data_IF_969633069157
#
_entry.id   IF_969633069157
#
_cell.length_a   1.000
_cell.length_b   1.000
_cell.length_c   1.000
_cell.angle_alpha   90.00
_cell.angle_beta   90.00
_cell.angle_gamma   90.00
#
_symmetry.space_group_name_H-M   'P 1'
#
loop_
_entity.id
_entity.type
_entity.pdbx_description
1 polymer ?
#
# COMPACT_ATOMS: atom_id res chain seq x y z
N UNK A 1 12.59 8.72 6.06
CA UNK A 1 13.54 7.30 6.02
C UNK A 1 14.10 6.76 7.07
N UNK A 2 15.37 7.61 7.47
CA UNK A 2 15.99 7.75 8.59
C UNK A 2 15.03 6.82 9.73
N UNK A 3 14.13 7.44 10.31
CA UNK A 3 13.24 7.18 11.17
C UNK A 3 13.10 5.22 11.26
N UNK A 4 12.78 5.00 10.11
CA UNK A 4 12.43 3.83 9.83
C UNK A 4 13.52 2.83 9.39
N UNK A 5 14.73 3.71 9.51
CA UNK A 5 16.22 2.53 8.93
C UNK A 5 16.51 2.53 10.73
N UNK A 6 16.50 3.27 11.65
CA UNK A 6 16.88 3.12 12.75
C UNK A 6 15.85 2.71 13.64
N UNK A 7 15.01 1.83 13.07
CA UNK A 7 13.68 0.94 13.75
C UNK A 7 12.84 1.90 14.52
N UNK A 8 12.86 2.88 14.59
CA UNK A 8 11.58 3.99 15.13
C UNK A 8 10.29 3.92 14.22
N UNK A 9 10.13 3.33 13.43
CA UNK A 9 8.98 3.25 12.77
C UNK A 9 9.13 1.86 12.04
N UNK A 10 7.62 0.82 12.46
CA UNK A 10 7.83 -0.01 11.76
C UNK A 10 7.70 -0.42 10.50
N UNK A 11 7.83 -1.67 9.44
CA UNK A 11 7.57 -1.78 7.91
C UNK A 11 6.61 -1.24 7.70
N UNK A 12 5.37 -1.88 8.74
CA UNK A 12 4.01 -1.27 8.30
C UNK A 12 3.98 0.01 8.24
N UNK A 13 4.10 0.78 9.47
CA UNK A 13 4.20 2.31 9.00
C UNK A 13 4.21 3.35 8.12
N UNK A 14 5.89 2.38 7.88
CA UNK A 14 6.84 3.18 6.26
C UNK A 14 5.78 3.10 5.51
N UNK A 15 5.58 2.04 5.09
CA UNK A 15 4.67 1.56 3.87
C UNK A 15 3.25 2.25 3.78
N UNK A 16 2.63 2.60 4.70
CA UNK A 16 1.21 3.40 4.94
C UNK A 16 2.17 4.82 4.70
N UNK A 17 3.13 5.31 5.19
CA UNK A 17 3.85 6.69 4.47
C UNK A 17 4.37 6.88 3.33
N UNK A 18 4.83 5.75 2.76
CA UNK A 18 5.55 6.30 1.28
C UNK A 18 3.93 6.02 0.17
N UNK A 19 3.05 5.14 0.65
CA UNK A 19 1.88 4.92 0.03
C UNK A 19 1.00 6.43 0.33
N UNK A 20 0.74 7.07 1.51
CA UNK A 20 0.51 8.48 1.21
C UNK A 20 1.22 9.61 0.50
N UNK A 21 2.59 9.87 0.64
CA UNK A 21 3.67 10.85 -0.33
C UNK A 21 3.04 10.18 -1.73
N UNK A 22 3.10 8.75 -2.39
CA UNK A 22 2.70 8.53 -3.61
C UNK A 22 1.22 8.73 -3.96
N UNK A 23 0.29 9.56 -3.16
CA UNK A 23 -1.23 9.97 -3.32
C UNK A 23 -1.84 8.72 -3.33
N UNK A 24 -1.51 8.00 -2.32
CA UNK A 24 -2.39 6.78 -2.15
C UNK A 24 -3.23 6.79 -0.88
N UNK A 25 -5.01 6.24 -1.37
CA UNK A 25 -5.52 6.61 0.00
C UNK A 25 -6.69 5.22 -0.09
N UNK A 26 -7.14 5.13 1.10
CA UNK A 26 -8.31 4.03 1.30
C UNK A 26 -9.42 4.24 0.84
N UNK A 27 -9.21 5.67 0.54
CA UNK A 27 -10.73 6.83 0.04
C UNK A 27 -10.83 6.38 -1.71
N UNK A 28 -9.80 6.00 -2.75
CA UNK A 28 -9.47 5.82 -3.94
C UNK A 28 -9.56 4.47 -4.32
N UNK A 29 -10.57 3.39 -4.79
CA UNK A 29 -10.21 2.52 -5.29
C UNK A 29 -9.33 2.33 -6.34
N UNK A 30 -9.42 3.61 -7.36
CA UNK A 30 -7.88 3.20 -8.35
C UNK A 30 -6.46 3.94 -8.04
N UNK A 31 -6.69 4.04 -6.80
CA UNK A 31 -5.56 4.44 -6.18
C UNK A 31 -5.19 3.81 -4.72
N UNK A 32 -5.86 2.47 -4.36
CA UNK A 32 -5.35 2.36 -2.88
C UNK A 32 -4.11 2.12 -2.43
N UNK A 33 -3.78 2.10 -1.15
CA UNK A 33 -2.41 1.45 -0.74
C UNK A 33 -1.94 0.37 -1.31
N UNK A 34 -0.68 0.40 -1.44
CA UNK A 34 0.01 -1.23 -1.91
C UNK A 34 0.66 -1.89 -1.17
N UNK A 35 0.93 -2.87 -1.02
CA UNK A 35 1.76 -3.88 0.69
C UNK A 35 2.40 -5.44 -0.32
N UNK A 36 3.32 -5.21 -0.06
CA UNK A 36 3.90 -6.65 -0.54
C UNK A 36 3.30 -7.77 -0.50
N UNK A 37 3.44 -8.77 -1.16
CA UNK A 37 3.35 -10.45 -0.67
C UNK A 37 4.58 -10.45 -0.05
N UNK A 38 4.53 -10.89 1.08
CA UNK A 38 5.53 -11.37 1.88
C UNK A 38 6.11 -12.54 2.24
N UNK A 39 5.15 -13.43 2.40
CA UNK A 39 5.15 -14.91 2.44
C UNK A 39 5.01 -15.51 1.07
N UNK A 40 5.64 -16.59 0.75
CA UNK A 40 5.53 -17.50 -0.19
C UNK A 40 5.27 -19.31 0.42
N UNK A 41 5.34 -19.09 1.35
CA UNK A 41 4.76 -20.70 2.16
C UNK A 41 3.24 -20.30 2.57
N UNK A 42 2.10 -20.56 1.81
CA UNK A 42 0.60 -20.56 2.25
C UNK A 42 -0.20 -22.44 2.15
N UNK A 43 1.05 -23.30 2.07
CA UNK A 43 0.43 -24.79 1.88
C UNK A 43 1.49 -25.56 3.07
N UNK A 44 1.98 -25.07 3.93
CA UNK A 44 2.40 -26.16 5.09
C UNK A 44 1.74 -26.26 6.28
N UNK A 45 1.95 -26.90 6.94
CA UNK A 45 0.86 -27.34 8.34
C UNK A 45 1.96 -25.78 9.54
N UNK A 46 3.01 -25.76 9.36
CA UNK A 46 3.37 -24.76 10.33
C UNK A 46 4.07 -23.54 9.64
N UNK A 47 4.40 -22.58 9.98
CA UNK A 47 5.03 -21.20 9.37
C UNK A 47 6.47 -21.06 10.02
N UNK A 48 7.10 -21.33 9.35
CA UNK A 48 9.05 -21.10 9.58
C UNK A 48 9.42 -19.40 9.59
N UNK A 49 9.26 -18.35 10.09
CA UNK A 49 10.08 -17.35 10.11
C UNK A 49 11.41 -17.17 10.01
N UNK A 50 12.13 -18.18 10.61
CA UNK A 50 13.58 -18.11 10.65
C UNK A 50 13.79 -18.80 9.02
N UNK A 51 13.46 -19.83 8.48
CA UNK A 51 13.95 -20.15 6.88
C UNK A 51 13.68 -18.93 6.10
N UNK A 52 14.41 -18.16 5.23
CA UNK A 52 14.79 -17.43 4.20
C UNK A 52 13.19 -18.40 3.01
N UNK A 53 13.26 -19.32 2.52
CA UNK A 53 12.31 -19.87 1.90
C UNK A 53 10.69 -19.55 2.15
N UNK A 54 10.38 -19.79 3.10
CA UNK A 54 9.25 -19.02 3.56
C UNK A 54 8.92 -17.89 3.16
N UNK A 55 10.04 -16.94 2.39
CA UNK A 55 9.61 -15.52 2.40
C UNK A 55 9.85 -15.47 0.34
N UNK A 56 8.85 -14.40 0.22
CA UNK A 56 8.96 -14.00 -0.78
C UNK A 56 10.28 -13.66 -1.16
N UNK A 57 10.81 -13.30 -2.67
CA UNK A 57 11.62 -12.78 -2.73
C UNK A 57 11.48 -11.07 -3.15
N UNK A 58 11.71 -10.10 -2.37
CA UNK A 58 11.28 -8.78 -2.82
C UNK A 58 11.79 -7.87 -3.11
N UNK A 59 12.97 -8.33 -4.25
CA UNK A 59 13.73 -7.62 -5.12
C UNK A 59 13.45 -8.04 -6.41
N UNK A 60 12.15 -8.30 -6.40
CA UNK A 60 11.78 -9.07 -7.73
C UNK A 60 9.72 -8.46 -7.70
N UNK A 61 9.22 -8.31 -8.90
CA UNK A 61 8.03 -7.82 -8.94
C UNK A 61 6.99 -9.50 -9.05
N UNK A 62 5.71 -9.57 -8.74
CA UNK A 62 5.25 -10.76 -8.68
C UNK A 62 5.58 -11.63 -10.15
N UNK A 63 4.96 -10.73 -11.37
CA UNK A 63 5.54 -11.47 -12.61
C UNK A 63 6.79 -12.23 -12.33
N UNK A 64 7.93 -12.04 -11.72
CA UNK A 64 9.08 -12.73 -12.14
C UNK A 64 9.38 -13.15 -11.21
N UNK A 65 8.62 -13.61 -10.67
CA UNK A 65 8.67 -15.09 -9.35
C UNK A 65 9.07 -16.20 -10.13
N UNK A 66 7.63 -16.46 -10.88
CA UNK A 66 7.40 -17.64 -11.90
C UNK A 66 8.81 -17.47 -13.09
N UNK A 67 9.81 -18.53 -13.10
CA UNK A 67 10.49 -18.57 -13.95
C UNK A 67 10.00 -19.09 -15.56
N UNK A 68 8.91 -19.72 -15.36
CA UNK A 68 8.47 -19.82 -16.81
C UNK A 68 7.76 -19.48 -16.96
N UNK A 69 6.91 -18.60 -16.47
CA UNK A 69 5.79 -17.20 -16.57
C UNK A 69 6.62 -16.11 -17.25
N UNK A 70 7.80 -15.54 -16.65
CA UNK A 70 8.61 -14.92 -16.62
C UNK A 70 9.28 -14.81 -18.25
N UNK A 71 9.34 -16.34 -19.02
CA UNK A 71 9.87 -16.40 -20.02
C UNK A 71 8.99 -16.43 -21.33
N UNK A 72 7.77 -16.78 -20.94
CA UNK A 72 6.77 -15.67 -21.27
C UNK A 72 6.36 -14.28 -22.05
N UNK A 73 6.46 -14.25 -20.94
CA UNK A 73 6.10 -12.56 -20.41
C UNK A 73 7.75 -11.83 -21.51
N UNK A 74 8.62 -11.97 -21.24
CA UNK A 74 10.05 -11.78 -22.01
C UNK A 74 9.89 -11.84 -23.59
N UNK A 75 9.30 -13.31 -23.93
CA UNK A 75 9.35 -13.35 -25.57
C UNK A 75 8.07 -12.28 -25.94
N UNK A 76 6.93 -12.16 -25.55
CA UNK A 76 6.17 -11.44 -25.73
C UNK A 76 6.17 -9.69 -25.94
N UNK A 77 7.50 -9.72 -25.07
CA UNK A 77 7.78 -8.30 -24.20
C UNK A 77 8.86 -8.19 -25.62
N UNK A 78 9.52 -8.97 -26.12
CA UNK A 78 10.73 -8.86 -27.20
C UNK A 78 10.20 -8.73 -28.89
N UNK A 79 8.78 -9.14 -28.96
CA UNK A 79 8.13 -8.91 -30.25
C UNK A 79 6.89 -7.81 -30.24
N UNK A 80 6.88 -7.65 -29.29
CA UNK A 80 5.79 -6.23 -29.29
C UNK A 80 6.34 -4.82 -29.74
N UNK A 81 5.62 -4.39 -30.50
CA UNK A 81 6.01 -3.05 -31.49
C UNK A 81 5.90 -1.99 -29.84
N UNK A 82 6.75 -0.91 -30.46
CA UNK A 82 6.96 0.28 -29.03
C UNK A 82 5.08 0.81 -29.31
N UNK A 83 5.28 1.58 -27.97
CA UNK A 83 5.27 1.08 -26.67
C UNK A 83 5.06 -0.32 -25.72
N UNK A 84 6.69 -1.01 -25.71
CA UNK A 84 6.55 -2.38 -24.80
C UNK A 84 6.41 -1.99 -23.64
N UNK A 85 5.91 -3.27 -23.27
CA UNK A 85 5.20 -3.37 -21.54
C UNK A 85 5.14 -5.16 -21.14
N UNK A 86 5.81 -5.42 -19.83
CA UNK A 86 5.83 -6.50 -19.51
C UNK A 86 4.31 -7.04 -19.17
N UNK A 87 3.91 -6.16 -18.56
CA UNK A 87 2.50 -6.62 -17.49
C UNK A 87 1.20 -5.69 -18.44
N UNK A 88 0.19 -6.65 -18.75
CA UNK A 88 -1.07 -5.45 -19.60
C UNK A 88 -2.41 -5.32 -18.18
N UNK A 89 -2.08 -5.91 -17.03
CA UNK A 89 -2.14 -5.73 -15.88
C UNK A 89 -1.64 -5.09 -14.83
N UNK A 90 -2.32 -3.99 -14.15
CA UNK A 90 -1.11 -3.47 -12.76
C UNK A 90 -1.56 -4.57 -11.61
N UNK A 91 -0.64 -4.42 -10.73
CA UNK A 91 -0.62 -5.10 -9.44
C UNK A 91 -1.75 -4.39 -8.48
N UNK A 92 -2.13 -3.36 -9.01
CA UNK A 92 -3.49 -2.73 -8.00
C UNK A 92 -4.18 -2.12 -8.80
N UNK A 93 -5.77 -2.28 -8.50
CA UNK A 93 -6.81 -2.12 -9.62
C UNK A 93 -7.89 -1.86 -8.73
N UNK A 94 -8.90 -0.93 -8.78
CA UNK A 94 -9.98 -1.28 -8.54
C UNK A 94 -10.83 -2.83 -8.18
N UNK A 95 -11.18 -3.81 -9.19
CA UNK A 95 -11.19 -4.49 -9.09
C UNK A 95 -10.14 -5.53 -8.57
N UNK A 96 -8.95 -5.33 -8.14
CA UNK A 96 -8.15 -5.78 -7.18
C UNK A 96 -8.54 -5.62 -5.71
N UNK A 97 -8.57 -4.41 -5.38
CA UNK A 97 -9.01 -4.21 -4.35
C UNK A 97 -10.38 -4.64 -3.44
N UNK A 98 -11.88 -4.86 -4.49
CA UNK A 98 -12.86 -5.17 -4.20
C UNK A 98 -12.73 -6.71 -4.89
N UNK A 99 -12.12 -7.10 -4.88
CA UNK A 99 -11.74 -8.88 -4.75
C UNK A 99 -11.33 -9.14 -3.42
N UNK A 100 -10.60 -8.49 -2.79
CA UNK A 100 -10.14 -8.53 -1.47
C UNK A 100 -11.20 -8.37 -0.72
N UNK A 101 -11.86 -6.97 -0.89
CA UNK A 101 -12.65 -6.39 0.12
C UNK A 101 -14.27 -6.59 -0.41
N UNK A 102 -14.53 -7.71 -1.08
CA UNK A 102 -16.10 -7.98 -1.09
C UNK A 102 -16.79 -8.79 0.45
N UNK A 103 -16.12 -8.90 1.13
CA UNK A 103 -16.64 -9.26 1.92
C UNK A 103 -17.00 -8.10 3.29
N UNK A 104 -16.95 -7.30 2.57
CA UNK A 104 -16.57 -5.69 3.73
C UNK A 104 -17.62 -4.59 2.58
N UNK A 105 -17.41 -4.48 0.97
CA UNK A 105 -17.72 -3.31 0.84
C UNK A 105 -18.58 -4.33 -0.43
N UNK A 106 -19.52 -5.15 -0.41
CA UNK A 106 -19.71 -5.56 -1.36
C UNK A 106 -20.88 -4.72 -2.28
N UNK A 107 -21.28 -3.24 -2.05
CA UNK A 107 -21.88 -2.27 -2.45
C UNK A 107 -20.98 -2.07 -3.76
N UNK A 108 -19.98 -1.38 -3.64
CA UNK A 108 -18.86 -1.35 -4.56
C UNK A 108 -18.46 -2.64 -5.94
N UNK A 109 -18.44 -3.61 -5.12
CA UNK A 109 -18.51 -4.87 -5.92
C UNK A 109 -19.60 -4.85 -7.00
N UNK A 110 -20.77 -4.58 -6.63
CA UNK A 110 -22.00 -4.77 -7.30
C UNK A 110 -21.81 -3.44 -8.51
N UNK A 111 -21.67 -2.46 -7.95
CA UNK A 111 -21.59 -1.43 -8.87
C UNK A 111 -20.79 -1.92 -9.88
N UNK A 112 -19.60 -2.37 -9.61
CA UNK A 112 -18.65 -2.47 -10.76
C UNK A 112 -19.06 -3.36 -11.70
N UNK A 113 -19.28 -4.76 -11.55
CA UNK A 113 -20.19 -5.84 -11.74
C UNK A 113 -21.50 -6.04 -12.74
N UNK A 114 -22.14 -4.89 -12.61
CA UNK A 114 -23.83 -4.38 -13.22
C UNK A 114 -24.45 -5.13 -12.66
N UNK A 115 -24.49 -4.65 -10.87
CA UNK A 115 -25.56 -5.21 -10.05
C UNK A 115 -25.61 -6.97 -9.39
N UNK A 116 -24.24 -7.56 -9.91
CA UNK A 116 -24.25 -8.55 -9.82
C UNK A 116 -22.91 -9.31 -8.97
N UNK A 117 -22.75 -10.30 -8.56
CA UNK A 117 -21.46 -10.53 -7.71
C UNK A 117 -20.29 -11.33 -9.41
N UNK A 118 -19.14 -11.03 -9.09
CA UNK A 118 -18.12 -12.05 -10.06
C UNK A 118 -18.51 -13.80 -10.08
N UNK A 119 -18.30 -14.46 -11.05
CA UNK A 119 -17.84 -15.56 -10.96
C UNK A 119 -17.34 -16.22 -9.87
N UNK A 120 -18.23 -16.85 -9.14
CA UNK A 120 -17.50 -17.81 -8.26
C UNK A 120 -16.05 -18.55 -7.97
N UNK A 121 -15.62 -19.17 -9.51
CA UNK A 121 -14.62 -20.12 -9.15
C UNK A 121 -13.26 -18.34 -9.25
N UNK A 122 -13.58 -17.01 -10.18
CA UNK A 122 -12.61 -15.91 -9.59
C UNK A 122 -12.79 -15.12 -8.99
N UNK A 123 -13.92 -15.51 -7.81
CA UNK A 123 -14.03 -14.86 -6.51
C UNK A 123 -12.69 -14.92 -5.13
N UNK A 124 -12.40 -14.16 -4.71
CA UNK A 124 -11.82 -14.60 -3.37
C UNK A 124 -11.63 -15.23 -2.59
N UNK A 125 -11.36 -16.26 -2.73
CA UNK A 125 -12.34 -17.78 -1.66
C UNK A 125 -10.60 -18.50 -1.19
N UNK A 126 -9.65 -17.97 -1.20
CA UNK A 126 -8.64 -18.54 -0.48
C UNK A 126 -7.14 -18.60 -0.85
N UNK A 127 -6.17 -18.15 0.52
CA UNK A 127 -5.16 -17.02 0.48
C UNK A 127 -4.36 -18.63 -0.11
N UNK A 128 -3.99 -19.24 -0.19
CA UNK A 128 -3.34 -20.32 -1.06
C UNK A 128 -3.25 -20.41 -2.63
N UNK A 129 -4.63 -20.13 -3.13
CA UNK A 129 -5.17 -20.47 -4.58
C UNK A 129 -5.02 -18.78 -5.39
N UNK A 130 -4.99 -17.91 -3.93
CA UNK A 130 -4.74 -16.56 -4.62
C UNK A 130 -3.36 -16.20 -4.35
N UNK A 131 -2.51 -16.64 -4.31
CA UNK A 131 -0.94 -16.59 -4.59
C UNK A 131 -0.45 -17.25 -5.65
N UNK A 132 -1.05 -18.58 -5.61
CA UNK A 132 -0.87 -19.59 -6.92
C UNK A 132 -0.75 -18.69 -8.05
N UNK A 133 -2.39 -18.49 -8.26
CA UNK A 133 -2.82 -17.54 -9.32
C UNK A 133 -1.96 -16.42 -9.70
N UNK A 134 -1.90 -15.72 -8.58
CA UNK A 134 -0.71 -14.29 -8.60
C UNK A 134 0.82 -14.68 -9.06
N UNK A 135 1.38 -16.39 -9.32
CA UNK A 135 2.24 -16.95 -9.87
C UNK A 135 2.65 -17.54 -11.15
N UNK A 136 1.17 -18.04 -11.41
CA UNK A 136 0.52 -18.96 -12.56
C UNK A 136 -0.10 -18.61 -13.61
N UNK A 137 -1.11 -17.87 -13.16
CA UNK A 137 -2.14 -16.87 -13.95
C UNK A 137 -1.68 -15.98 -14.66
N UNK A 138 -2.14 -15.82 -16.06
CA UNK A 138 -1.58 -15.21 -17.01
C UNK A 138 -2.15 -14.03 -17.14
N UNK A 139 -2.48 -12.80 -16.48
CA UNK A 139 -2.73 -11.96 -16.16
C UNK A 139 -2.94 -11.28 -14.87
N UNK A 140 -2.17 -12.17 -13.82
CA UNK A 140 -2.57 -12.23 -12.65
C UNK A 140 -1.17 -12.06 -11.73
N UNK A 141 -0.98 -10.15 -11.54
CA UNK A 141 0.13 -9.87 -11.14
C UNK A 141 -0.73 -8.53 -9.46
N UNK A 142 -1.38 -9.10 -8.92
CA UNK A 142 -1.90 -7.96 -7.98
C UNK A 142 -0.91 -8.92 -6.34
N UNK A 143 -0.63 -7.24 -6.62
CA UNK A 143 -0.20 -7.36 -4.81
C UNK A 143 -1.00 -7.14 -4.08
N UNK A 144 -0.48 -7.11 -2.13
CA UNK A 144 -1.38 -6.83 -1.34
C UNK A 144 -2.15 -5.63 -0.85
N UNK A 145 -2.84 -5.54 -0.37
CA UNK A 145 -3.31 -4.22 0.46
C UNK A 145 -3.17 -4.03 1.75
N UNK A 146 -3.21 -3.03 2.50
CA UNK A 146 -2.98 -3.05 3.85
C UNK A 146 -3.51 -4.09 5.18
N UNK A 147 -4.66 -3.94 4.63
CA UNK A 147 -5.50 -4.98 5.61
C UNK A 147 -4.83 -6.65 5.73
N UNK A 148 -4.19 -6.96 4.90
CA UNK A 148 -3.55 -8.22 5.16
C UNK A 148 -2.14 -8.19 6.03
N UNK A 149 -2.11 -6.64 6.75
CA UNK A 149 -1.37 -6.42 7.89
C UNK A 149 -1.86 -5.72 9.04
N UNK A 150 -2.78 -5.33 8.99
CA UNK A 150 -4.04 -4.76 10.00
C UNK A 150 -4.52 -5.58 10.80
N UNK A 151 -5.79 -5.47 11.59
CA UNK A 151 -6.02 -5.92 13.11
C UNK A 151 -7.83 -6.51 12.51
N UNK A 152 -8.53 -6.15 11.47
CA UNK A 152 -9.71 -6.15 11.08
C UNK A 152 -9.86 -7.23 10.50
N UNK A 153 -10.35 -8.56 10.82
CA UNK A 153 -10.16 -9.67 9.98
C UNK A 153 -11.82 -9.77 8.93
N UNK A 154 -12.46 -8.69 8.80
CA UNK A 154 -13.86 -8.67 8.55
C UNK A 154 -13.50 -9.16 6.78
N UNK A 155 -12.80 -8.35 6.27
CA UNK A 155 -12.57 -8.70 5.05
C UNK A 155 -12.45 -10.41 4.62
N UNK A 156 -11.85 -11.46 5.77
CA UNK A 156 -11.90 -12.41 5.66
C UNK A 156 -12.95 -13.58 5.85
N UNK A 157 -14.29 -12.83 6.48
CA UNK A 157 -15.25 -13.36 7.15
C UNK A 157 -16.50 -13.22 6.25
N UNK A 158 -17.52 -13.96 5.78
CA UNK A 158 -18.47 -13.75 5.24
C UNK A 158 -19.53 -13.18 6.34
N UNK A 159 -19.50 -11.92 7.14
CA UNK A 159 -19.89 -11.88 8.22
C UNK A 159 -22.16 -11.55 7.64
N UNK A 160 -22.12 -11.11 6.16
CA UNK A 160 -23.15 -10.56 5.73
C UNK A 160 -23.76 -11.76 5.25
N UNK A 161 -23.42 -13.10 5.19
CA UNK A 161 -24.06 -14.16 4.84
C UNK A 161 -24.23 -13.86 3.28
N UNK A 162 -23.56 -13.03 2.60
CA UNK A 162 -23.23 -12.80 0.76
C UNK A 162 -23.42 -13.81 0.33
N UNK A 163 -24.44 -14.24 -0.85
CA UNK A 163 -24.41 -15.21 -1.78
C UNK A 163 -23.44 -14.58 -2.62
N UNK A 164 -22.13 -15.16 -2.40
CA UNK A 164 -21.17 -15.47 -3.55
C UNK A 164 -20.92 -16.44 -4.67
N UNK A 165 -22.18 -17.37 -4.63
CA UNK A 165 -22.30 -17.82 -5.65
C UNK A 165 -21.19 -19.34 -5.09
N UNK A 166 -21.80 -20.61 -6.07
CA UNK A 166 -20.93 -21.67 -5.97
C UNK A 166 -19.90 -22.26 -7.25
N UNK A 167 -19.11 -22.35 -6.52
CA UNK A 167 -17.73 -22.91 -7.74
C UNK A 167 -18.12 -23.82 -8.94
N UNK A 168 -17.19 -24.20 -9.55
CA UNK A 168 -17.50 -25.96 -10.25
C UNK A 168 -17.57 -26.83 -9.87
N UNK A 169 -16.68 -26.99 -8.72
CA UNK A 169 -16.49 -28.09 -7.84
C UNK A 169 -17.60 -27.82 -7.05
N UNK A 170 -18.86 -27.68 -6.88
CA UNK A 170 -19.93 -27.36 -6.09
C UNK A 170 -19.61 -27.00 -4.57
N UNK A 171 -18.57 -26.21 -4.32
CA UNK A 171 -18.23 -25.70 -3.10
C UNK A 171 -19.12 -23.98 -3.23
N UNK A 172 -19.68 -23.40 -1.91
CA UNK A 172 -20.49 -22.73 -1.89
C UNK A 172 -18.90 -21.71 -1.39
N UNK A 173 -18.92 -19.91 -2.11
CA UNK A 173 -17.98 -19.19 -1.75
C UNK A 173 -18.59 -18.59 -0.72
N UNK A 174 -17.61 -18.57 0.68
CA UNK A 174 -18.23 -17.77 1.56
C UNK A 174 -16.64 -17.45 2.78
N UNK A 175 -16.30 -18.12 4.10
CA UNK A 175 -15.58 -17.27 4.69
C UNK A 175 -14.14 -17.86 3.51
N UNK A 176 -13.23 -16.60 3.69
CA UNK A 176 -12.06 -16.81 2.71
C UNK A 176 -11.07 -18.23 3.47
N UNK A 177 -10.71 -19.51 2.91
CA UNK A 177 -9.57 -20.50 3.06
C UNK A 177 -8.68 -19.59 3.75
N UNK A 178 -8.24 -20.22 4.75
CA UNK A 178 -6.93 -19.88 5.07
C UNK A 178 -5.66 -21.10 5.15
N UNK A 179 -4.40 -20.53 4.88
CA UNK A 179 -3.80 -21.59 4.89
C UNK A 179 -3.62 -22.60 5.96
N UNK A 180 -3.17 -24.06 6.46
CA UNK A 180 -3.19 -24.67 7.27
C UNK A 180 -2.51 -24.18 8.79
N UNK A 181 -1.46 -23.30 8.73
CA UNK A 181 -0.47 -22.65 9.66
C UNK A 181 -1.37 -21.92 10.04
N UNK A 182 -2.62 -21.42 9.84
CA UNK A 182 -3.32 -20.30 10.41
C UNK A 182 -4.56 -20.92 10.88
N UNK A 183 -4.70 -21.26 12.21
CA UNK A 183 -5.88 -21.40 13.17
C UNK A 183 -6.80 -20.76 13.01
N UNK A 184 -7.10 -19.56 12.99
CA UNK A 184 -7.91 -18.41 12.83
C UNK A 184 -7.64 -17.12 11.67
N UNK A 185 -8.50 -16.31 11.19
CA UNK A 185 -8.36 -15.13 10.60
C UNK A 185 -7.94 -14.33 11.26
N UNK A 186 -7.99 -14.16 12.82
CA UNK A 186 -6.78 -13.64 13.44
C UNK A 186 -5.67 -13.62 13.51
N UNK A 187 -5.21 -15.32 13.45
CA UNK A 187 -4.08 -16.09 14.03
C UNK A 187 -3.47 -15.70 12.77
N UNK A 188 -3.97 -15.73 11.17
CA UNK A 188 -3.40 -15.31 9.98
C UNK A 188 -3.05 -14.06 10.04
N UNK A 189 -3.64 -13.25 10.06
CA UNK A 189 -3.13 -11.69 10.29
C UNK A 189 -2.27 -11.26 11.61
N UNK A 190 -1.99 -11.90 12.39
CA UNK A 190 -0.84 -12.02 13.64
C UNK A 190 0.26 -12.13 12.87
N UNK A 191 -0.01 -13.41 12.11
CA UNK A 191 1.26 -14.21 11.69
C UNK A 191 2.14 -13.26 10.38
N UNK A 192 1.33 -12.99 9.92
CA UNK A 192 1.56 -11.96 8.26
C UNK A 192 2.07 -10.41 9.17
N UNK A 193 1.56 -9.93 10.07
CA UNK A 193 2.20 -8.75 10.81
C UNK A 193 3.36 -9.02 11.47
N UNK A 194 3.62 -10.83 11.70
CA UNK A 194 5.14 -10.88 12.42
C UNK A 194 6.27 -11.42 11.20
N UNK A 195 5.82 -11.72 10.35
CA UNK A 195 6.41 -11.73 8.96
C UNK A 195 6.87 -10.57 8.37
N UNK A 196 5.24 -9.34 8.15
CA UNK A 196 6.32 -8.16 7.65
C UNK A 196 7.33 -7.37 8.10
N UNK A 197 6.88 -7.63 9.72
CA UNK A 197 8.37 -6.76 10.58
C UNK A 197 9.17 -7.61 11.33
N UNK A 198 9.41 -8.66 10.50
CA UNK A 198 10.86 -9.65 10.52
C UNK A 198 12.15 -9.26 10.08
N UNK A 199 13.00 -9.64 10.42
CA UNK A 199 14.37 -9.19 10.32
C UNK A 199 14.76 -9.49 9.03
N UNK A 200 14.32 -10.62 8.21
CA UNK A 200 14.30 -11.15 6.93
C UNK A 200 13.29 -10.10 5.93
N UNK A 201 12.26 -9.62 6.30
CA UNK A 201 11.56 -8.72 6.00
C UNK A 201 12.56 -7.28 5.55
N UNK A 202 12.27 -6.68 7.14
CA UNK A 202 13.38 -5.41 7.52
C UNK A 202 14.65 -5.08 6.64
N UNK A 203 15.02 -6.53 6.14
CA UNK A 203 16.71 -6.28 5.42
C UNK A 203 16.28 -6.29 4.05
N UNK A 204 15.18 -6.54 3.62
CA UNK A 204 14.82 -6.69 2.38
C UNK A 204 13.87 -5.98 1.44
N UNK A 205 13.08 -4.89 2.57
CA UNK A 205 12.07 -4.41 1.96
C UNK A 205 12.27 -2.89 0.90
N UNK A 206 13.60 -2.52 1.46
CA UNK A 206 14.10 -1.62 0.79
C UNK A 206 13.98 -2.06 -0.78
N UNK A 207 14.21 -3.05 -1.30
CA UNK A 207 14.49 -3.80 -2.94
C UNK A 207 12.75 -3.81 -3.41
N UNK A 208 12.07 -3.75 -2.78
CA UNK A 208 10.45 -3.78 -3.11
C UNK A 208 9.89 -2.12 -3.20
N UNK A 209 10.78 -1.75 -2.57
CA UNK A 209 10.09 0.02 -2.63
C UNK A 209 10.94 0.58 -3.47
N UNK A 210 12.06 0.24 -4.24
CA UNK A 210 12.63 0.71 -5.42
C UNK A 210 11.88 0.03 -6.59
N UNK A 211 11.13 -0.84 -6.72
CA UNK A 211 10.15 -1.50 -7.67
C UNK A 211 8.78 -0.58 -7.46
N UNK A 212 8.90 0.03 -6.51
CA UNK A 212 7.12 0.37 -6.33
C UNK A 212 7.13 1.64 -6.28
N UNK A 213 8.14 2.46 -5.91
CA UNK A 213 8.02 4.08 -5.38
C UNK A 213 9.11 4.63 -5.98
N UNK A 214 10.76 3.55 -5.94
CA UNK A 214 11.79 3.99 -6.22
C UNK A 214 12.51 3.71 -7.90
N UNK A 215 13.69 3.95 -7.45
CA UNK A 215 14.13 3.90 -9.04
C UNK A 215 14.20 2.78 -10.10
N UNK A 216 13.54 1.83 -9.82
CA UNK A 216 12.94 0.52 -10.76
C UNK A 216 11.86 1.10 -11.17
N UNK A 217 10.85 2.32 -10.70
CA UNK A 217 9.61 1.86 -11.65
C UNK A 217 9.62 1.96 -12.83
N UNK A 218 10.64 2.82 -13.47
CA UNK A 218 10.52 3.43 -15.04
C UNK A 218 11.86 3.42 -15.22
N UNK A 219 11.87 3.18 -16.67
CA UNK A 219 13.25 3.20 -17.41
C UNK A 219 14.22 2.57 -17.42
N UNK A 220 15.68 2.26 -18.06
CA UNK A 220 16.11 0.64 -18.07
C UNK A 220 16.15 0.02 -17.14
N UNK A 221 16.27 0.50 -15.41
CA UNK A 221 16.18 0.01 -14.20
C UNK A 221 14.96 -0.81 -14.03
N UNK A 222 13.73 -0.61 -14.67
CA UNK A 222 12.59 -1.12 -14.58
C UNK A 222 12.74 -2.17 -15.80
N UNK A 223 12.84 -2.20 -16.75
CA UNK A 223 13.53 -3.24 -17.57
C UNK A 223 14.67 -4.19 -17.21
N UNK A 224 15.53 -4.01 -16.61
CA UNK A 224 15.94 -4.79 -15.75
C UNK A 224 15.71 -5.21 -14.76
N UNK A 225 14.93 -4.53 -13.95
CA UNK A 225 13.93 -5.64 -12.88
C UNK A 225 13.07 -6.21 -13.40
N UNK A 226 12.61 -6.78 -14.77
CA UNK A 226 11.22 -6.54 -14.80
C UNK A 226 10.10 -6.09 -14.84
N UNK A 227 9.94 -4.82 -14.46
CA UNK A 227 9.54 -4.02 -14.03
C UNK A 227 8.52 -3.04 -14.58
N UNK A 228 7.70 -3.77 -16.02
CA UNK A 228 7.39 -2.56 -16.98
C UNK A 228 5.96 -3.12 -17.45
N UNK A 229 5.05 -1.92 -17.02
CA UNK A 229 3.55 -1.91 -16.60
C UNK A 229 2.92 -1.05 -18.06
N UNK A 230 2.01 -1.28 -18.15
CA UNK A 230 1.09 -0.43 -19.46
C UNK A 230 1.03 0.54 -19.53
N UNK A 231 1.62 1.33 -20.61
CA UNK A 231 1.90 3.07 -20.77
C UNK A 231 0.82 3.67 -19.82
N UNK A 232 0.09 3.60 -19.84
CA UNK A 232 -1.35 4.00 -19.52
C UNK A 232 -1.57 4.04 -17.62
N UNK A 233 -0.46 3.22 -17.65
CA UNK A 233 -0.59 3.01 -15.65
C UNK A 233 0.35 4.32 -15.25
N UNK A 234 1.57 4.84 -15.99
CA UNK A 234 2.58 5.99 -15.14
C UNK A 234 1.92 6.99 -15.31
N UNK A 235 2.12 8.13 -14.34
CA UNK A 235 1.88 9.42 -14.66
C UNK A 235 2.54 10.14 -15.81
N UNK A 236 1.36 11.07 -16.20
CA UNK A 236 2.26 11.69 -17.58
C UNK A 236 2.14 10.50 -18.80
N UNK A 237 1.98 9.37 -18.97
CA UNK A 237 1.81 8.96 -19.97
C UNK A 237 0.77 8.92 -21.11
N UNK A 238 -0.04 9.36 -20.91
CA UNK A 238 -0.99 10.08 -22.28
C UNK A 238 -1.27 11.49 -21.53
N UNK A 239 -1.59 12.57 -22.29
CA UNK A 239 -1.76 13.77 -22.27
C UNK A 239 -3.26 14.01 -23.06
N UNK A 240 -4.11 13.70 -21.73
CA UNK A 240 -5.29 13.53 -21.74
C UNK A 240 -6.00 15.12 -22.55
N UNK A 241 -5.23 16.04 -22.15
CA UNK A 241 -5.82 17.80 -23.07
C UNK A 241 -5.30 17.40 -24.67
N UNK A 242 -4.53 17.04 -25.24
CA UNK A 242 -4.47 16.62 -26.54
C UNK A 242 -4.92 15.86 -27.05
N UNK A 243 -6.16 15.54 -26.39
CA UNK A 243 -6.85 14.14 -27.15
C UNK A 243 -8.49 14.98 -27.69
N UNK A 244 -8.96 15.22 -28.23
CA UNK A 244 -9.75 16.47 -29.04
C UNK A 244 -11.16 15.61 -29.32
N UNK A 245 -11.17 13.81 -29.75
CA UNK A 245 -12.15 13.20 -29.34
C UNK A 245 -12.73 12.82 -28.03
N UNK A 246 -14.20 13.27 -27.67
CA UNK A 246 -14.97 13.15 -26.72
C UNK A 246 -14.97 11.78 -26.40
N UNK A 247 -14.89 10.86 -27.13
CA UNK A 247 -15.06 8.94 -27.30
C UNK A 247 -13.94 8.57 -26.48
N UNK A 248 -13.01 8.96 -27.06
CA UNK A 248 -11.12 8.45 -27.09
C UNK A 248 -11.16 9.10 -26.12
N UNK A 249 -10.96 10.65 -25.29
CA UNK A 249 -10.84 10.80 -24.18
C UNK A 249 -11.31 9.79 -22.92
N UNK A 250 -12.71 9.54 -23.19
CA UNK A 250 -13.75 8.81 -21.81
C UNK A 250 -13.14 7.08 -22.13
N UNK A 251 -12.81 6.51 -23.17
CA UNK A 251 -12.23 5.56 -23.34
C UNK A 251 -11.22 5.63 -22.21
N UNK A 252 -9.89 6.44 -22.70
CA UNK A 252 -8.06 6.45 -21.87
C UNK A 252 -8.67 6.69 -20.54
N UNK A 253 -9.75 7.38 -20.21
CA UNK A 253 -9.71 7.80 -18.65
C UNK A 253 -10.67 6.51 -17.60
N UNK A 254 -11.01 5.94 -18.77
CA UNK A 254 -11.65 4.50 -18.06
C UNK A 254 -10.55 3.64 -17.84
N UNK A 255 -9.80 3.37 -19.21
CA UNK A 255 -8.98 2.98 -19.13
C UNK A 255 -7.84 2.96 -18.00
N UNK A 256 -7.00 4.21 -17.55
CA UNK A 256 -6.27 4.78 -16.91
C UNK A 256 -7.16 4.44 -15.02
N UNK A 257 -8.50 5.05 -14.73
CA UNK A 257 -9.20 4.43 -13.60
C UNK A 257 -9.29 3.01 -13.33
N UNK A 258 -9.44 2.32 -14.14
CA UNK A 258 -10.28 1.02 -13.89
C UNK A 258 -9.11 -0.14 -14.09
N UNK A 259 -8.02 0.41 -15.02
CA UNK A 259 -6.93 -1.05 -15.25
C UNK A 259 -5.28 -0.60 -14.63
N UNK A 260 -5.74 0.01 -13.58
CA UNK A 260 -4.74 0.28 -12.30
C UNK A 260 -4.10 1.51 -12.71
N UNK A 261 -3.18 2.34 -11.94
CA UNK A 261 -2.64 3.45 -11.96
C UNK A 261 -1.04 3.47 -11.00
N UNK A 262 0.00 3.51 -11.75
CA UNK A 262 1.71 3.13 -10.87
C UNK A 262 1.76 4.59 -9.84
N UNK A 263 2.10 3.99 -8.48
CA UNK A 263 2.17 5.18 -7.58
C UNK A 263 3.27 6.31 -8.45
N UNK A 264 3.20 7.48 -7.36
CA UNK A 264 4.46 8.53 -7.83
C UNK A 264 5.18 7.95 -6.90
N UNK A 265 6.31 8.18 -8.07
CA UNK A 265 7.60 8.12 -8.46
C UNK A 265 8.07 8.69 -7.02
N UNK A 266 9.29 8.34 -5.92
CA UNK A 266 9.17 8.77 -4.76
C UNK A 266 10.71 9.51 -4.95
N UNK A 267 11.66 8.46 -5.07
CA UNK A 267 12.77 7.76 -5.15
C UNK A 267 13.29 8.02 -6.82
N UNK A 268 14.54 8.34 -7.26
CA UNK A 268 15.41 8.34 -8.23
C UNK A 268 16.76 7.83 -8.10
N UNK A 269 17.16 7.48 -6.69
CA UNK A 269 18.11 6.27 -6.51
C UNK A 269 18.11 5.21 -5.52
N UNK A 270 18.92 4.26 -5.27
CA UNK A 270 18.24 3.23 -4.22
C UNK A 270 17.78 3.56 -3.41
N UNK A 271 16.74 3.39 -2.76
CA UNK A 271 16.37 3.05 -1.16
C UNK A 271 17.36 2.69 -0.03
N UNK A 272 17.35 3.27 0.61
CA UNK A 272 18.36 2.98 1.41
C UNK A 272 18.26 1.56 2.46
N UNK A 273 18.54 0.76 2.93
CA UNK A 273 18.75 -0.05 3.69
C UNK A 273 18.29 -0.07 5.37
N UNK A 274 17.48 -0.88 5.96
CA UNK A 274 17.13 -0.37 7.39
C UNK A 274 18.00 -1.19 7.75
N UNK A 275 18.51 -0.23 8.95
CA UNK A 275 19.91 -0.67 10.32
C UNK A 275 18.88 -2.17 10.85
N UNK A 276 19.51 -2.91 10.63
CA UNK A 276 19.43 -4.04 11.46
C UNK A 276 20.43 -4.53 12.43
N UNK A 277 20.23 -4.63 13.79
CA UNK A 277 21.18 -5.40 14.67
C UNK A 277 21.65 -6.31 13.98
N UNK A 278 23.02 -7.09 13.65
CA UNK A 278 23.65 -7.77 13.66
C UNK A 278 23.85 -8.44 14.77
N UNK A 279 23.04 -9.16 14.75
CA UNK A 279 23.71 -10.85 16.15
C UNK A 279 24.79 -11.22 15.70
N UNK A 280 25.77 -10.90 16.73
CA UNK A 280 26.90 -11.21 16.24
C UNK A 280 26.79 -12.89 17.22
N UNK A 281 27.16 -13.79 16.35
CA UNK A 281 27.20 -15.27 16.78
C UNK A 281 28.62 -15.25 17.49
N UNK A 282 28.43 -15.05 18.47
CA UNK A 282 29.77 -15.28 19.17
C UNK A 282 30.59 -16.65 19.30
N UNK A 283 30.95 -16.48 17.94
CA UNK A 283 32.11 -17.68 18.40
C UNK A 283 33.51 -17.11 19.01
N UNK A 284 33.49 -17.31 20.43
CA UNK A 284 34.47 -17.44 21.36
C UNK A 284 35.37 -17.92 20.89
N UNK A 285 36.53 -17.55 20.60
CA UNK A 285 37.67 -17.59 20.48
C UNK A 285 38.13 -17.40 21.91
N UNK A 286 38.63 -17.80 22.89
CA UNK A 286 39.37 -17.45 24.10
C UNK A 286 41.56 -17.41 23.88
N UNK A 287 41.75 -16.07 23.75
CA UNK A 287 43.21 -15.90 23.99
C UNK A 287 43.40 -15.05 24.71
N UNK A 288 44.46 -15.41 25.96
CA UNK A 288 44.51 -14.78 26.95
C UNK A 288 46.31 -13.71 26.77
N UNK A 289 46.17 -12.70 27.21
CA UNK A 289 47.41 -11.68 27.77
C UNK A 289 48.24 -10.59 26.56
N UNK A 290 48.62 -9.70 26.99
CA UNK A 290 48.50 -8.69 27.98
C UNK A 290 48.89 -7.25 27.84
N UNK A 291 48.45 -6.29 28.57
CA UNK A 291 49.07 -4.94 29.49
C UNK A 291 49.54 -3.85 28.49
N UNK A 292 49.30 -2.77 28.22
CA UNK A 292 50.11 -1.49 29.17
C UNK A 292 49.08 -0.18 28.42
N UNK A 293 48.15 0.42 29.39
CA UNK A 293 48.49 1.36 29.87
C UNK A 293 48.78 3.02 29.21
N UNK A 294 47.98 4.02 29.26
CA UNK A 294 47.06 4.83 30.27
C UNK A 294 46.70 6.07 29.62
N UNK A 295 45.64 6.75 30.25
CA UNK A 295 45.34 8.17 29.74
C UNK A 295 43.69 8.54 29.06
N UNK A 296 43.58 9.46 29.29
CA UNK A 296 42.11 9.26 30.21
C UNK A 296 40.81 10.04 29.42
N UNK A 297 39.70 9.78 30.31
CA UNK A 297 38.26 10.06 29.82
C UNK A 297 37.93 11.52 29.85
N UNK A 298 37.26 11.67 28.76
CA UNK A 298 36.08 13.25 29.43
C UNK A 298 35.05 12.93 28.96
N UNK A 299 33.95 13.22 29.92
CA UNK A 299 32.57 12.57 29.19
C UNK A 299 31.53 13.82 28.40
N UNK A 300 31.35 13.60 27.48
CA UNK A 300 30.77 14.28 26.73
C UNK A 300 29.28 13.37 26.38
N UNK A 301 28.47 14.08 26.83
CA UNK A 301 26.87 13.94 26.59
C UNK A 301 26.51 15.12 25.31
N UNK A 302 26.42 14.25 24.42
CA UNK A 302 26.20 15.10 22.84
C UNK A 302 24.45 14.70 22.76
N UNK A 303 23.82 15.36 23.65
CA UNK A 303 22.51 16.00 23.83
C UNK A 303 21.93 16.01 22.48
N UNK A 304 21.18 14.62 22.19
CA UNK A 304 20.46 15.08 20.44
C UNK A 304 19.54 16.53 20.94
N UNK A 305 20.17 17.26 19.20
CA UNK A 305 19.21 18.37 19.01
C UNK A 305 20.06 18.86 17.57
N UNK A 306 19.39 17.98 16.86
CA UNK A 306 19.31 19.29 15.47
C UNK A 306 18.35 18.31 14.45
N UNK A 307 16.83 19.15 15.32
CA UNK A 307 15.61 19.08 14.51
C UNK A 307 15.66 20.76 13.85
N UNK A 308 15.77 21.04 12.91
CA UNK A 308 15.41 22.62 12.65
C UNK A 308 14.28 22.94 13.27
N UNK A 309 14.52 23.95 14.06
CA UNK A 309 12.67 24.87 14.54
C UNK A 309 11.99 24.44 14.08
N UNK A 310 12.08 24.77 12.71
CA UNK A 310 11.14 24.67 11.40
C UNK A 310 10.37 22.85 11.50
N UNK A 311 11.01 22.32 11.53
CA UNK A 311 10.85 20.61 11.68
C UNK A 311 10.02 20.23 13.04
N UNK A 312 9.95 21.14 14.33
CA UNK A 312 9.64 20.89 15.48
C UNK A 312 8.03 21.33 15.68
N UNK A 313 8.17 22.37 14.64
CA UNK A 313 7.08 23.09 14.03
C UNK A 313 5.65 22.39 13.11
N UNK A 314 6.47 22.01 11.99
CA UNK A 314 5.95 20.61 11.32
C UNK A 314 5.54 19.57 11.86
N UNK A 315 5.99 19.08 12.90
CA UNK A 315 5.57 17.80 12.99
C UNK A 315 4.38 18.28 14.36
N UNK A 316 3.57 16.93 13.72
CA UNK A 316 1.83 16.69 14.21
C UNK A 316 2.60 15.44 15.05
N UNK A 317 3.01 15.47 16.33
CA UNK A 317 3.33 14.43 17.12
C UNK A 317 2.28 13.40 17.76
N UNK A 318 0.65 13.82 17.50
CA UNK A 318 -0.17 13.05 17.68
C UNK A 318 -1.66 13.51 18.01
N UNK A 319 -2.22 12.42 16.52
CA UNK A 319 -3.52 13.59 15.98
C UNK A 319 -4.65 13.27 16.84
N UNK A 320 -4.55 12.62 18.43
CA UNK A 320 -5.08 12.26 19.35
C UNK A 320 -5.61 13.10 19.94
N UNK A 321 -5.07 14.48 19.91
CA UNK A 321 -4.60 15.78 21.00
C UNK A 321 -5.52 16.62 20.36
N UNK A 322 -5.80 16.45 18.85
CA UNK A 322 -6.49 17.68 18.48
C UNK A 322 -7.79 17.94 19.05
N UNK A 323 -8.10 19.08 19.81
CA UNK A 323 -8.84 19.75 19.90
C UNK A 323 -10.26 20.20 18.68
N UNK A 324 -11.47 20.21 18.93
CA UNK A 324 -12.21 20.83 18.01
C UNK A 324 -12.41 22.51 18.39
N UNK A 325 -12.20 22.92 17.85
CA UNK A 325 -11.80 24.89 17.82
C UNK A 325 -12.87 25.19 17.61
N UNK A 326 -13.75 24.97 16.15
CA UNK A 326 -14.86 25.50 15.26
C UNK A 326 -16.05 24.52 14.75
N UNK A 327 -17.29 24.95 14.28
CA UNK A 327 -18.24 23.93 14.16
C UNK A 327 -18.94 24.46 12.76
N UNK A 328 -18.97 24.43 11.55
CA UNK A 328 -20.17 25.23 10.96
C UNK A 328 -20.98 24.12 9.78
N UNK A 329 -21.86 24.69 9.90
CA UNK A 329 -23.00 23.50 9.19
C UNK A 329 -23.24 24.58 7.86
N UNK A 330 -22.34 24.29 6.96
CA UNK A 330 -22.64 24.86 5.73
C UNK A 330 -23.04 24.49 4.43
N UNK A 331 -23.66 22.87 4.45
CA UNK A 331 -24.82 22.25 3.49
C UNK A 331 -25.68 21.72 3.97
N UNK A 332 -26.95 21.81 3.38
CA UNK A 332 -27.79 20.86 3.97
C UNK A 332 -27.37 19.47 3.46
N UNK A 333 -26.51 18.84 2.99
CA UNK A 333 -25.92 17.13 2.61
C UNK A 333 -25.02 17.48 2.63
N UNK A 334 -24.36 16.06 3.04
CA UNK A 334 -23.16 15.22 2.74
C UNK A 334 -21.92 16.43 2.32
N UNK A 335 -20.76 16.82 2.82
CA UNK A 335 -19.32 17.39 2.01
C UNK A 335 -19.06 16.17 1.21
N UNK A 336 -18.88 16.43 0.15
CA UNK A 336 -18.00 15.17 -1.01
C UNK A 336 -16.80 15.66 -1.73
N UNK A 337 -16.25 17.09 -1.31
CA UNK A 337 -15.06 17.50 -1.58
C UNK A 337 -14.61 18.81 -0.24
N UNK A 338 -13.23 19.06 0.09
CA UNK A 338 -12.67 19.89 0.75
C UNK A 338 -11.51 20.52 -0.02
N UNK A 339 -11.44 21.62 -0.16
CA UNK A 339 -9.94 22.06 -0.13
C UNK A 339 -9.54 23.41 0.69
N UNK A 340 -8.11 23.31 0.80
CA UNK A 340 -7.92 24.76 1.36
C UNK A 340 -6.43 25.69 0.37
N UNK A 341 -6.92 27.13 -0.04
CA UNK A 341 -6.18 28.05 -0.29
C UNK A 341 -4.56 27.69 0.02
N UNK A 342 -3.58 28.41 -1.26
CA UNK A 342 -2.31 27.77 -1.14
C UNK A 342 -1.70 28.68 0.47
N UNK A 343 -2.39 29.47 0.70
CA UNK A 343 -1.89 30.79 2.32
C UNK A 343 -2.74 30.21 3.21
N UNK A 344 -3.80 29.44 3.24
CA UNK A 344 -4.39 28.34 5.08
C UNK A 344 -5.39 29.33 4.76
N UNK A 345 -5.46 30.83 4.37
CA UNK A 345 -6.73 31.35 4.40
C UNK A 345 -8.41 31.43 4.06
N UNK A 346 -8.18 30.24 3.44
CA UNK A 346 -9.44 29.84 2.73
C UNK A 346 -9.89 28.52 3.09
N UNK A 347 -11.10 28.16 3.56
CA UNK A 347 -11.70 26.90 3.54
C UNK A 347 -12.90 26.73 2.28
N UNK A 348 -12.42 25.66 0.97
CA UNK A 348 -13.36 25.75 0.10
C UNK A 348 -14.46 23.94 0.19
N UNK A 349 -15.65 23.77 0.15
CA UNK A 349 -16.57 22.69 0.62
C UNK A 349 -17.43 22.43 -0.77
N UNK A 350 -17.45 21.41 -0.89
CA UNK A 350 -18.51 20.89 -1.95
C UNK A 350 -19.50 20.29 -1.60
N UNK A 351 -20.61 19.90 -1.76
CA UNK A 351 -21.59 18.73 -0.94
C UNK A 351 -22.47 18.78 -2.79
N UNK A 352 -23.15 17.92 -2.59
CA UNK A 352 -24.20 17.45 -4.15
C UNK A 352 -25.39 18.75 -4.38
N UNK A 353 -24.65 19.00 -5.46
CA UNK A 353 -25.73 20.40 -5.75
C UNK A 353 -25.01 21.59 -5.01
N UNK A 354 -23.96 21.65 -4.51
CA UNK A 354 -23.66 22.99 -4.20
C UNK A 354 -22.77 23.54 -3.76
N UNK A 355 -21.84 24.41 -4.44
CA UNK A 355 -20.15 25.44 -3.69
C UNK A 355 -20.72 26.43 -2.37
N UNK A 356 -19.85 26.53 -1.76
CA UNK A 356 -19.98 27.09 -0.67
C UNK A 356 -18.55 27.91 0.04
N UNK A 357 -17.95 29.27 0.38
CA UNK A 357 -17.16 29.65 0.86
C UNK A 357 -16.65 29.91 1.88
N UNK A 358 -16.22 30.12 2.81
CA UNK A 358 -15.54 30.88 3.82
C UNK A 358 -14.36 31.24 3.74
N UNK A 359 -14.47 32.88 3.90
CA UNK A 359 -13.15 33.44 4.19
C UNK A 359 -13.20 33.97 5.53
N UNK A 360 -11.62 33.22 6.28
CA UNK A 360 -10.94 34.22 7.32
C UNK A 360 -9.70 33.63 7.48
N UNK A 361 -8.99 34.57 7.59
CA UNK A 361 -7.21 34.09 7.81
C UNK A 361 -7.26 33.72 9.59
N UNK A 362 -7.01 32.57 9.50
CA UNK A 362 -5.94 31.53 10.17
C UNK A 362 -4.70 30.88 10.00
N UNK A 363 -3.76 30.50 11.09
CA UNK A 363 -2.46 29.97 10.31
C UNK A 363 -2.47 28.88 10.92
N UNK A 364 -2.15 27.60 9.92
CA UNK A 364 -2.51 26.30 9.78
C UNK A 364 -3.78 25.57 10.75
N UNK A 365 -4.17 25.05 9.36
CA UNK A 365 -5.66 24.48 9.48
C UNK A 365 -5.29 22.67 9.02
N UNK A 366 -6.44 21.78 10.00
CA UNK A 366 -6.54 20.42 9.61
C UNK A 366 -8.25 20.70 9.05
N UNK A 367 -8.40 20.16 8.05
CA UNK A 367 -9.66 19.49 8.34
C UNK A 367 -10.30 18.54 7.87
N UNK A 368 -10.90 18.21 9.33
CA UNK A 368 -11.21 16.46 9.67
C UNK A 368 -12.97 16.28 9.26
N UNK A 369 -12.68 15.61 8.52
CA UNK A 369 -14.39 14.90 8.36
C UNK A 369 -14.40 13.79 9.50
N UNK A 370 -15.31 13.96 10.71
CA UNK A 370 -15.78 12.89 11.31
C UNK A 370 -16.93 12.17 10.82
N UNK A 371 -17.24 10.90 10.02
CA UNK A 371 -18.35 10.23 10.06
C UNK A 371 -18.77 9.77 11.76
N UNK A 372 -19.76 10.32 12.06
CA UNK A 372 -20.45 9.79 12.86
C UNK A 372 -22.06 9.65 12.62
N UNK A 373 -22.64 8.30 12.70
CA UNK A 373 -23.74 7.74 12.04
C UNK A 373 -24.64 9.04 12.85
N UNK A 374 -25.78 9.33 11.47
CA UNK A 374 -26.51 10.52 11.73
C UNK A 374 -26.20 11.80 11.07
N UNK A 375 -26.14 11.82 9.85
CA UNK A 375 -25.83 13.22 9.14
C UNK A 375 -25.71 14.73 9.65
N UNK A 376 -24.17 14.11 9.86
CA UNK A 376 -23.74 15.25 10.69
C UNK A 376 -22.15 15.94 9.91
N UNK A 377 -21.85 16.48 9.29
CA UNK A 377 -20.29 16.65 8.54
C UNK A 377 -19.90 17.63 9.56
N UNK A 378 -19.02 17.39 10.23
CA UNK A 378 -18.21 18.16 11.23
C UNK A 378 -17.07 18.87 10.92
N UNK A 379 -16.88 20.36 10.14
CA UNK A 379 -15.36 20.94 10.19
C UNK A 379 -14.78 20.89 12.07
N UNK A 380 -13.88 20.36 12.18
CA UNK A 380 -12.71 20.51 13.08
C UNK A 380 -11.72 21.44 12.59
N UNK A 381 -11.31 22.85 13.13
CA UNK A 381 -9.95 23.18 13.07
C UNK A 381 -9.19 22.84 14.27
N UNK A 382 -8.33 22.63 14.37
CA UNK A 382 -7.32 22.46 15.52
C UNK A 382 -5.78 23.60 15.47
N UNK A 383 -5.86 24.40 16.67
CA UNK A 383 -4.74 24.84 16.80
C UNK A 383 -3.48 24.19 17.56
N UNK A 384 -1.87 24.59 17.21
CA UNK A 384 -1.32 23.77 17.96
C UNK A 384 -1.36 24.28 19.77
N UNK A 385 -1.24 24.20 20.71
CA UNK A 385 -0.70 24.38 22.53
C UNK A 385 0.36 24.60 22.39
#
# INVERSE_FOLDING_TARGET
MLQWQRGHLSNYQYLLHLNNLADRSCNDLSQYPVFPWVLHDYCSLELDLSNPETFRDLSKPVGALNKERLERLLTRYQEMPEPKFMYGSHYSSPGYVLFYLVRIAPEYMLCLQNGRFDNADRMFNSIAETWKNCLDGATDFKELIPEFYGDDVSFLVNNLKLDLGKRQGGQMVDDVELPPWAQSPQDFLQKSKDALESNYVSEHLHEWIDLIFGYKQKGSEAVGAYNVFHPLTYEGGVDLNSIEDPDEKVAMLTQILEFGQTPKQLFVTPHPRRITPKTKSSSQTSSYNASTADSPVSPGEESFEDLTEESKTLAWNNIAKLQLHEQYKIHKEAVTGIAVSCNGSSVFTTSQGMFSHLKKGFPRVIVSTFLHSQSRTVLACATPT
#
